data_IF_105748667739
#
_entry.id   IF_105748667739
#
_cell.length_a   1.000
_cell.length_b   1.000
_cell.length_c   1.000
_cell.angle_alpha   90.00
_cell.angle_beta   90.00
_cell.angle_gamma   90.00
#
_symmetry.space_group_name_H-M   'P 1'
#
loop_
_entity.id
_entity.type
_entity.pdbx_description
1 polymer ?
#
# COMPACT_ATOMS: atom_id res chain seq x y z
N UNK A 1 13.27 -12.20 6.62
CA UNK A 1 12.86 -13.21 5.67
C UNK A 1 13.66 -12.75 4.03
N UNK A 2 14.48 -14.07 3.57
CA UNK A 2 15.50 -13.75 2.54
C UNK A 2 14.85 -13.53 1.56
N UNK A 3 15.61 -12.72 0.36
CA UNK A 3 15.05 -12.18 -0.77
C UNK A 3 14.28 -13.17 -1.22
N UNK A 4 14.89 -14.65 -1.64
CA UNK A 4 14.41 -15.59 -2.27
C UNK A 4 12.65 -15.79 -1.55
N UNK A 5 12.69 -15.96 -0.40
CA UNK A 5 11.58 -16.34 0.65
C UNK A 5 10.53 -15.23 0.28
N UNK A 6 11.18 -13.77 0.20
CA UNK A 6 10.50 -12.73 -0.03
C UNK A 6 9.49 -12.87 -1.52
N UNK A 7 10.17 -13.02 -2.78
CA UNK A 7 9.99 -12.97 -3.68
C UNK A 7 8.88 -14.22 -3.91
N UNK A 8 8.95 -15.57 -3.73
CA UNK A 8 8.25 -16.66 -3.79
C UNK A 8 6.72 -16.31 -2.91
N UNK A 9 7.00 -15.80 -1.69
CA UNK A 9 5.11 -15.35 -0.76
C UNK A 9 5.02 -14.20 -1.58
N UNK A 10 5.52 -13.03 -2.08
CA UNK A 10 5.02 -11.44 -2.61
C UNK A 10 5.11 -11.50 -3.92
N UNK A 11 5.75 -11.95 -4.89
CA UNK A 11 5.34 -11.97 -6.47
C UNK A 11 3.88 -12.54 -6.31
N UNK A 12 3.58 -13.50 -6.03
CA UNK A 12 2.59 -14.75 -6.63
C UNK A 12 0.97 -13.12 -6.08
N UNK A 13 1.58 -11.99 -5.53
CA UNK A 13 0.16 -11.78 -4.96
C UNK A 13 0.13 -10.36 -5.97
N UNK A 14 1.16 -10.31 -7.14
CA UNK A 14 1.14 -9.10 -7.36
C UNK A 14 0.18 -8.80 -8.40
N UNK A 15 -0.83 -9.86 -8.86
CA UNK A 15 -1.78 -9.44 -9.72
C UNK A 15 -2.81 -9.16 -8.94
N UNK A 16 -3.26 -10.17 -7.71
CA UNK A 16 -4.20 -9.36 -7.03
C UNK A 16 -3.97 -8.07 -6.33
N UNK A 17 -2.82 -7.69 -6.12
CA UNK A 17 -2.61 -6.50 -5.79
C UNK A 17 -2.93 -5.40 -6.86
N UNK A 18 -2.63 -5.46 -7.96
CA UNK A 18 -2.91 -4.85 -9.13
C UNK A 18 -4.50 -4.63 -9.36
N UNK A 19 -5.07 -6.07 -9.06
CA UNK A 19 -6.26 -5.90 -9.38
C UNK A 19 -7.49 -4.81 -8.26
N UNK A 20 -6.44 -4.82 -7.17
CA UNK A 20 -7.36 -4.23 -6.05
C UNK A 20 -7.12 -2.75 -6.04
N UNK A 21 -6.05 -2.57 -6.48
CA UNK A 21 -5.18 -0.92 -7.12
C UNK A 21 -6.16 -0.51 -8.02
N UNK A 22 -6.36 -1.05 -9.07
CA UNK A 22 -7.34 -0.33 -9.92
C UNK A 22 -8.57 -0.08 -9.81
N UNK A 23 -9.29 -1.32 -8.71
CA UNK A 23 -10.66 -1.13 -8.56
C UNK A 23 -10.64 0.20 -7.58
N UNK A 24 -9.39 0.37 -6.48
CA UNK A 24 -9.45 1.39 -5.97
C UNK A 24 -9.38 2.63 -6.55
N UNK A 25 -8.74 2.93 -7.57
CA UNK A 25 -8.04 4.07 -7.93
C UNK A 25 -8.64 4.31 -9.12
N UNK A 26 -8.98 3.25 -9.74
CA UNK A 26 -9.57 3.38 -11.54
C UNK A 26 -8.57 3.92 -12.04
N UNK A 27 -7.29 3.66 -12.17
CA UNK A 27 -6.23 4.11 -12.83
C UNK A 27 -5.04 2.93 -13.08
N UNK A 28 -4.51 2.80 -14.12
CA UNK A 28 -3.97 1.72 -14.50
C UNK A 28 -2.37 2.13 -13.90
N UNK A 29 -2.17 3.48 -14.17
CA UNK A 29 -0.56 3.97 -14.01
C UNK A 29 -0.85 4.23 -12.96
N UNK A 30 -1.40 4.39 -11.83
CA UNK A 30 -1.41 4.94 -9.78
C UNK A 30 -1.45 3.65 -9.95
N UNK A 31 -1.94 2.43 -9.90
CA UNK A 31 -2.29 1.15 -9.77
C UNK A 31 -0.57 0.44 -9.74
N UNK A 32 -0.42 0.63 -10.61
CA UNK A 32 1.35 0.33 -10.79
C UNK A 32 1.91 0.74 -9.97
N UNK A 33 2.57 2.09 -9.53
CA UNK A 33 3.11 2.54 -8.83
C UNK A 33 3.04 2.56 -7.39
N UNK A 34 1.39 2.47 -7.19
CA UNK A 34 1.25 1.70 -5.78
C UNK A 34 1.59 0.09 -5.31
N UNK A 35 1.53 -0.51 -6.64
CA UNK A 35 1.61 -1.93 -5.83
C UNK A 35 3.34 -2.15 -6.34
N UNK A 36 3.91 -1.34 -6.61
CA UNK A 36 5.65 -1.21 -6.57
C UNK A 36 5.95 -0.48 -5.15
N UNK A 37 5.13 0.48 -5.27
CA UNK A 37 5.81 1.01 -3.87
C UNK A 37 5.52 -0.13 -2.60
N UNK A 38 3.95 -0.75 -2.80
CA UNK A 38 3.91 -1.47 -1.97
C UNK A 38 5.06 -2.61 -1.48
N UNK A 39 5.05 -3.35 -2.78
CA UNK A 39 6.22 -4.05 -2.57
C UNK A 39 7.29 -3.70 -1.54
N UNK A 40 8.07 -2.36 -2.17
CA UNK A 40 9.22 -1.58 -1.13
C UNK A 40 8.93 -1.73 0.15
N UNK A 41 7.28 -1.41 0.46
CA UNK A 41 7.76 -1.29 2.21
C UNK A 41 7.49 -2.59 2.41
N UNK A 42 7.12 -3.72 2.00
CA UNK A 42 6.65 -4.63 2.43
C UNK A 42 8.47 -5.54 2.56
N UNK A 43 9.13 -5.10 1.18
CA UNK A 43 11.09 -5.30 1.63
C UNK A 43 11.26 -4.94 2.79
N UNK A 44 11.39 -3.85 2.82
CA UNK A 44 11.64 -2.83 3.59
C UNK A 44 11.35 -3.47 5.61
N UNK A 45 10.48 -3.91 5.42
CA UNK A 45 9.71 -4.75 6.80
C UNK A 45 9.97 -6.25 6.83
N UNK A 46 10.86 -6.25 5.66
CA UNK A 46 10.78 -7.85 5.34
C UNK A 46 11.32 -8.73 6.59
N UNK A 47 12.04 -8.51 7.38
CA UNK A 47 12.52 -9.24 8.47
C UNK A 47 11.02 -9.33 9.71
N UNK A 48 10.22 -8.58 9.53
CA UNK A 48 9.17 -8.64 10.35
C UNK A 48 8.16 -9.59 9.92
N UNK A 49 8.07 -9.32 8.15
CA UNK A 49 6.84 -10.56 7.92
C UNK A 49 7.03 -11.70 8.28
N UNK A 50 7.60 -12.02 8.96
CA UNK A 50 7.86 -13.27 9.49
C UNK A 50 6.58 -13.84 10.76
N UNK A 51 6.61 -12.81 10.88
CA UNK A 51 5.70 -12.33 12.54
C UNK A 51 4.14 -12.13 12.23
N UNK A 52 3.74 -12.45 10.96
CA UNK A 52 2.21 -12.04 10.79
C UNK A 52 1.76 -13.70 10.36
N UNK A 53 0.87 -13.67 10.77
CA UNK A 53 -0.03 -14.97 10.31
C UNK A 53 -0.41 -14.83 9.03
N UNK A 54 -0.42 -13.68 7.71
CA UNK A 54 -0.82 -13.54 6.36
C UNK A 54 0.13 -12.35 5.84
N UNK A 55 0.99 -12.80 5.44
CA UNK A 55 1.63 -11.28 4.47
C UNK A 55 0.77 -11.26 3.26
N UNK A 56 -0.59 -11.87 2.92
CA UNK A 56 -1.28 -11.46 1.69
C UNK A 56 -1.93 -10.61 2.52
N UNK A 57 -2.78 -10.66 3.64
CA UNK A 57 -3.51 -9.65 4.52
C UNK A 57 -3.07 -8.66 4.35
N UNK A 58 -1.51 -8.10 5.35
CA UNK A 58 -0.87 -7.20 5.27
C UNK A 58 -0.19 -6.61 4.09
N UNK A 59 -0.16 -6.94 3.22
CA UNK A 59 -0.02 -6.73 1.38
C UNK A 59 -1.30 -5.74 1.15
N UNK A 60 -2.30 -6.02 1.35
CA UNK A 60 -3.57 -6.01 0.59
C UNK A 60 -3.75 -4.68 1.76
N UNK A 61 -3.50 -4.60 2.89
CA UNK A 61 -3.59 -3.12 4.03
C UNK A 61 -2.46 -2.28 3.32
N UNK A 62 -1.47 -2.77 2.96
CA UNK A 62 -0.65 -1.71 2.30
C UNK A 62 -0.87 -1.06 1.20
N UNK A 63 -1.78 -1.75 0.46
CA UNK A 63 -2.01 -1.57 -0.61
C UNK A 63 -3.02 -0.06 -0.98
N UNK A 64 -4.11 -1.03 0.43
CA UNK A 64 -5.05 -0.03 0.21
C UNK A 64 -4.71 1.46 1.18
N UNK A 65 -3.71 1.46 1.81
CA UNK A 65 -3.55 2.59 2.78
C UNK A 65 -2.84 3.81 1.80
N UNK A 66 -2.04 2.80 0.29
CA UNK A 66 -1.25 3.78 -0.72
C UNK A 66 -2.77 4.52 -1.17
N UNK A 67 -3.41 3.54 -1.70
CA UNK A 67 -4.56 3.81 -2.60
C UNK A 67 -5.52 5.28 -1.91
N UNK A 68 -5.26 5.04 -0.76
CA UNK A 68 -6.13 6.38 0.21
C UNK A 68 -5.20 7.11 0.13
N UNK A 69 -3.86 7.06 0.33
CA UNK A 69 -3.39 8.32 0.51
C UNK A 69 -3.00 8.87 -0.74
N UNK A 70 -3.04 8.22 -1.70
CA UNK A 70 -3.06 8.68 -3.33
C UNK A 70 -4.45 9.48 -3.90
N UNK A 71 -5.81 8.86 -3.33
CA UNK A 71 -6.80 9.43 -3.73
C UNK A 71 -7.20 10.71 -2.70
N UNK A 72 -6.64 10.37 -1.81
CA UNK A 72 -6.41 11.79 -0.88
C UNK A 72 -5.73 12.91 -0.93
N UNK A 73 -4.41 13.06 -1.69
CA UNK A 73 -3.70 13.94 -2.15
C UNK A 73 -4.14 14.24 -3.33
N UNK A 74 -5.02 13.86 -3.71
CA UNK A 74 -5.73 14.05 -5.69
C UNK A 74 -6.60 15.31 -4.79
N UNK A 75 -7.53 15.14 -3.72
CA UNK A 75 -8.33 15.77 -3.15
C UNK A 75 -7.75 16.89 -3.04
N UNK A 76 -6.65 17.08 -1.88
CA UNK A 76 -6.12 17.93 -1.66
C UNK A 76 -5.88 19.00 -2.90
N UNK A 77 -5.51 18.63 -3.96
CA UNK A 77 -5.06 19.77 -4.70
C UNK A 77 -5.88 20.37 -4.89
N UNK A 78 -7.59 19.78 -5.00
CA UNK A 78 -8.62 21.14 -5.18
C UNK A 78 -8.94 21.38 -3.77
N UNK A 79 -8.68 21.17 -2.78
CA UNK A 79 -9.16 21.24 -1.36
C UNK A 79 -8.11 21.25 -0.43
N UNK A 80 -7.33 22.74 -0.37
CA UNK A 80 -6.05 22.34 0.55
C UNK A 80 -6.41 22.28 2.06
N UNK A 81 -7.25 23.11 1.79
CA UNK A 81 -7.17 23.53 3.71
C UNK A 81 -7.77 22.58 4.32
N UNK A 82 -8.51 21.38 3.66
CA UNK A 82 -8.55 20.58 4.65
C UNK A 82 -7.22 19.36 5.08
N UNK A 83 -6.29 19.68 4.17
CA UNK A 83 -5.42 18.83 4.68
C UNK A 83 -4.93 18.62 5.96
N UNK A 84 -4.99 19.54 6.69
CA UNK A 84 -4.34 19.58 8.13
C UNK A 84 -5.69 18.85 8.83
N UNK A 85 -6.97 19.02 8.31
CA UNK A 85 -7.41 17.80 9.32
C UNK A 85 -7.46 15.97 9.12
N UNK A 86 -6.99 16.14 8.23
CA UNK A 86 -6.60 14.79 7.71
C UNK A 86 -5.61 14.32 8.31
N UNK A 87 -4.28 14.76 8.65
CA UNK A 87 -3.25 15.04 8.81
C UNK A 87 -2.82 14.26 10.15
N UNK A 88 -4.18 14.72 10.75
CA UNK A 88 -4.23 14.11 12.56
C UNK A 88 -4.39 13.00 12.61
N UNK A 89 -4.99 12.62 11.47
CA UNK A 89 -5.60 11.24 11.81
C UNK A 89 -4.42 10.47 11.17
N UNK A 90 -3.83 10.42 10.63
CA UNK A 90 -3.11 9.35 10.37
C UNK A 90 -1.73 8.91 11.23
N UNK A 91 -1.85 9.43 11.82
CA UNK A 91 -1.19 8.47 11.89
C UNK A 91 -1.61 7.73 12.60
N UNK A 92 -1.94 7.25 12.63
CA UNK A 92 -1.89 6.25 12.51
C UNK A 92 -0.66 5.14 13.00
N UNK A 93 -0.92 5.48 12.77
CA UNK A 93 -0.06 4.80 12.75
C UNK A 93 0.25 3.84 12.84
N UNK A 94 -0.20 4.19 12.80
CA UNK A 94 -0.05 3.24 12.93
C UNK A 94 0.13 2.55 13.45
N UNK A 95 0.47 2.85 12.97
CA UNK A 95 0.51 2.23 12.99
C UNK A 95 0.65 1.33 13.13
#
# INVERSE_FOLDING_TARGET
MELETFKSTVLPLRDKLLKYSVKLTDDGADAEDIVQEAFLKLWYIRDRLDGYQSVEALSVQVVKNLCLDKLRSKRMDRMPENSESILADTVTPDQ
#
